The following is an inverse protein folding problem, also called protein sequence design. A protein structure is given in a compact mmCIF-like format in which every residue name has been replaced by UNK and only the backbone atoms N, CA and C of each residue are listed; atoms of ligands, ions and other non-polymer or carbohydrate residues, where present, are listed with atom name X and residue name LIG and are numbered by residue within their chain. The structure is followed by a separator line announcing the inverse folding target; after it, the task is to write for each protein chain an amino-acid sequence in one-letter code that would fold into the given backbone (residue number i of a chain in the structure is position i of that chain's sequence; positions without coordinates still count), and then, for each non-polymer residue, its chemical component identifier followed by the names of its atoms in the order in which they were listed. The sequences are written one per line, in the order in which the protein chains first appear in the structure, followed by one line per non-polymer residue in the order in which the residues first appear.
data_IF_376079888234
#
_entry.id   IF_376079888234
#
_cell.length_a   1.000
_cell.length_b   1.000
_cell.length_c   1.000
_cell.angle_alpha   90.00
_cell.angle_beta   90.00
_cell.angle_gamma   90.00
#
_symmetry.space_group_name_H-M   'P 1'
#
loop_
_entity.id
_entity.type
_entity.pdbx_description
1 polymer ?
#
# COMPACT_ATOMS: atom_id res chain seq x y z
N UNK A 1 -21.66 9.86 -9.51
CA UNK A 1 -21.66 8.40 -8.90
C UNK A 1 -20.89 7.55 -9.87
N UNK A 2 -21.11 7.51 -11.56
CA UNK A 2 -20.56 7.03 -12.35
C UNK A 2 -18.90 6.98 -12.36
N UNK A 3 -18.38 7.77 -12.01
CA UNK A 3 -16.56 7.49 -11.84
C UNK A 3 -16.29 6.94 -10.38
N UNK A 4 -16.83 7.07 -9.32
CA UNK A 4 -16.73 6.49 -8.26
C UNK A 4 -16.73 4.68 -8.23
N UNK A 5 -17.95 4.28 -8.73
CA UNK A 5 -18.04 2.85 -9.40
C UNK A 5 -17.47 2.21 -10.11
N UNK A 6 -16.56 3.28 -10.91
CA UNK A 6 -15.25 2.60 -12.10
C UNK A 6 -14.38 2.35 -11.14
N UNK A 7 -13.94 3.37 -10.11
CA UNK A 7 -12.89 3.04 -9.25
C UNK A 7 -12.87 1.89 -8.42
N UNK A 8 -13.90 1.87 -8.03
CA UNK A 8 -14.43 0.66 -6.92
C UNK A 8 -13.99 -0.41 -7.91
N UNK A 9 -14.92 -0.44 -8.69
CA UNK A 9 -14.49 -1.82 -9.66
C UNK A 9 -13.17 -1.56 -10.24
N UNK A 10 -12.56 -0.90 -10.56
CA UNK A 10 -11.13 -1.24 -10.96
C UNK A 10 -10.55 -1.89 -9.79
N UNK A 11 -10.47 -1.37 -8.54
CA UNK A 11 -9.91 -1.55 -7.68
C UNK A 11 -10.08 -3.34 -6.71
N UNK A 12 -11.76 -3.48 -7.02
CA UNK A 12 -11.70 -4.94 -7.37
C UNK A 12 -11.21 -5.64 -7.69
N UNK A 13 -11.35 -5.50 -9.29
CA UNK A 13 -10.85 -6.38 -10.17
C UNK A 13 -9.08 -6.60 -9.98
N UNK A 14 -8.70 -5.16 -9.18
CA UNK A 14 -7.06 -5.33 -9.14
C UNK A 14 -6.39 -6.50 -7.94
N UNK A 15 -7.47 -6.22 -6.60
CA UNK A 15 -6.96 -7.09 -6.06
C UNK A 15 -7.87 -8.66 -6.27
N UNK A 16 -8.66 -9.01 -6.74
CA UNK A 16 -9.00 -10.14 -7.05
C UNK A 16 -8.28 -10.58 -7.88
N UNK A 17 -7.20 -10.51 -9.26
CA UNK A 17 -6.52 -10.40 -9.78
C UNK A 17 -4.95 -10.86 -9.20
N UNK A 18 -4.74 -9.74 -8.21
CA UNK A 18 -3.59 -10.05 -7.24
C UNK A 18 -3.76 -11.39 -6.12
N UNK A 19 -4.74 -11.52 -5.91
CA UNK A 19 -5.41 -13.12 -5.05
C UNK A 19 -5.56 -14.35 -5.58
N UNK A 20 -5.20 -13.94 -7.46
CA UNK A 20 -5.76 -15.08 -8.12
C UNK A 20 -4.27 -15.98 -7.98
N UNK A 21 -2.95 -14.43 -8.52
CA UNK A 21 -1.47 -14.82 -8.10
C UNK A 21 -0.98 -15.31 -7.42
N UNK A 22 -1.63 -15.08 -6.33
CA UNK A 22 -1.02 -15.32 -4.84
C UNK A 22 -1.50 -17.03 -4.67
N UNK A 23 -2.94 -17.38 -5.25
CA UNK A 23 -3.41 -18.78 -4.68
C UNK A 23 -2.70 -19.63 -5.99
N UNK A 24 -2.28 -18.96 -7.29
CA UNK A 24 -1.39 -19.35 -8.26
C UNK A 24 0.14 -19.99 -7.96
N UNK A 25 0.39 -18.85 -7.63
CA UNK A 25 2.10 -19.61 -7.00
C UNK A 25 2.32 -20.01 -5.84
N UNK A 26 1.48 -20.05 -4.77
CA UNK A 26 0.76 -20.90 -3.31
C UNK A 26 0.68 -22.65 -3.60
N UNK A 27 -0.18 -22.54 -4.74
CA UNK A 27 -0.75 -23.90 -5.32
C UNK A 27 0.70 -24.76 -6.00
N UNK A 28 1.46 -24.17 -6.88
CA UNK A 28 2.81 -24.39 -7.90
C UNK A 28 3.75 -24.70 -7.16
N UNK A 29 4.47 -23.73 -6.36
CA UNK A 29 5.79 -23.61 -5.59
C UNK A 29 5.82 -24.22 -4.61
N UNK A 30 4.53 -24.54 -3.57
CA UNK A 30 4.44 -24.79 -2.30
C UNK A 30 4.44 -23.83 -1.47
N UNK A 31 4.87 -23.93 0.05
CA UNK A 31 5.00 -22.86 0.99
C UNK A 31 6.13 -22.28 0.89
N UNK A 32 7.58 -22.93 0.32
CA UNK A 32 9.21 -22.41 0.51
C UNK A 32 9.15 -21.23 -0.83
N UNK A 33 8.23 -21.87 -1.84
CA UNK A 33 8.47 -20.97 -3.04
C UNK A 33 7.73 -19.66 -3.18
N UNK A 34 6.36 -20.11 -2.55
CA UNK A 34 5.77 -18.76 -2.05
C UNK A 34 6.32 -17.93 -0.95
N UNK A 35 6.90 -18.42 -0.17
CA UNK A 35 7.99 -17.24 0.74
C UNK A 35 8.63 -16.50 0.18
N UNK A 36 9.63 -17.31 -1.12
CA UNK A 36 10.99 -16.46 -1.57
C UNK A 36 10.28 -15.36 -2.63
N UNK A 37 8.99 -16.04 -3.01
CA UNK A 37 8.14 -15.09 -4.21
C UNK A 37 7.86 -13.77 -2.81
N UNK A 38 6.76 -14.07 -2.12
CA UNK A 38 6.65 -12.95 -1.17
C UNK A 38 7.67 -12.02 -1.01
N UNK A 39 8.65 -12.44 -0.50
CA UNK A 39 9.97 -11.74 0.16
C UNK A 39 10.43 -11.05 -0.47
N UNK A 40 10.38 -11.75 -1.96
CA UNK A 40 11.03 -10.83 -3.25
C UNK A 40 10.22 -9.40 -3.43
N UNK A 41 9.20 -10.06 -4.02
CA UNK A 41 8.19 -8.65 -4.30
C UNK A 41 8.39 -7.84 -2.72
N UNK A 42 8.25 -8.28 -1.76
CA UNK A 42 8.26 -7.02 -0.87
C UNK A 42 9.56 -6.23 -0.85
N UNK A 43 10.50 -6.79 -1.11
CA UNK A 43 12.36 -6.25 -0.86
C UNK A 43 12.04 -5.21 -2.18
N UNK A 44 11.17 -5.82 -3.46
CA UNK A 44 10.48 -4.68 -4.89
C UNK A 44 10.11 -3.55 -4.24
N UNK A 45 8.89 -3.58 -3.80
CA UNK A 45 7.94 -2.41 -3.51
C UNK A 45 8.11 -1.61 -2.19
N UNK A 46 9.64 -2.55 -1.52
CA UNK A 46 10.30 -1.63 -0.10
C UNK A 46 11.66 -0.62 -1.07
N UNK A 47 12.05 -0.89 -2.07
CA UNK A 47 13.16 -0.12 -2.54
C UNK A 47 12.66 0.71 -3.80
N UNK A 48 11.79 0.40 -4.08
CA UNK A 48 10.97 1.59 -5.13
C UNK A 48 10.11 2.55 -3.97
N UNK A 49 9.21 2.31 -2.97
CA UNK A 49 8.90 2.75 -1.53
C UNK A 49 9.91 3.99 -1.71
N UNK A 50 11.29 3.30 -1.18
CA UNK A 50 12.70 4.20 -0.32
C UNK A 50 12.96 4.91 -1.81
N UNK A 51 12.92 4.59 -2.96
CA UNK A 51 14.04 5.65 -4.15
C UNK A 51 12.51 6.31 -5.08
N UNK A 52 11.77 6.37 -4.19
CA UNK A 52 10.65 7.37 -4.67
C UNK A 52 10.33 8.78 -4.02
N UNK A 53 11.28 8.47 -2.95
CA UNK A 53 11.54 10.26 -2.13
C UNK A 53 10.06 11.31 -2.20
N UNK A 54 9.20 10.55 -2.52
CA UNK A 54 7.94 11.83 -2.35
C UNK A 54 7.91 12.29 -4.09
N UNK A 55 8.44 12.22 -4.45
CA UNK A 55 8.73 12.85 -5.81
C UNK A 55 7.30 13.00 -6.54
N UNK A 56 6.47 11.80 -6.46
CA UNK A 56 4.76 12.04 -7.07
C UNK A 56 4.05 12.82 -6.22
N UNK A 57 4.14 12.55 -4.77
CA UNK A 57 3.49 13.92 -3.66
C UNK A 57 3.75 14.76 -4.04
N UNK A 58 5.46 15.61 -4.18
CA UNK A 58 5.49 16.51 -4.14
C UNK A 58 4.68 17.16 -5.60
N UNK A 59 4.74 16.29 -6.89
CA UNK A 59 4.27 16.91 -7.57
C UNK A 59 2.41 17.37 -8.38
N UNK A 60 1.44 16.45 -6.98
CA UNK A 60 0.40 16.87 -6.86
C UNK A 60 0.04 18.86 -6.41
N UNK A 61 0.52 18.87 -5.47
CA UNK A 61 0.57 20.77 -5.18
C UNK A 61 0.75 21.81 -6.57
N UNK A 62 2.68 20.78 -6.80
CA UNK A 62 3.31 21.78 -7.88
C UNK A 62 2.20 22.12 -9.16
N UNK A 63 1.96 21.09 -9.25
CA UNK A 63 0.78 20.82 -10.67
C UNK A 63 -0.48 21.60 -10.17
N UNK A 64 -1.32 21.95 -9.59
CA UNK A 64 -2.52 22.19 -8.99
C UNK A 64 -2.24 24.01 -9.15
N UNK A 65 -1.02 24.20 -7.87
CA UNK A 65 -1.03 25.73 -7.69
C UNK A 65 -0.40 26.43 -9.63
N UNK A 66 -0.14 25.63 -10.33
CA UNK A 66 0.12 26.09 -11.53
C UNK A 66 1.72 26.56 -11.49
N UNK A 67 2.34 25.68 -10.46
CA UNK A 67 3.85 26.37 -10.31
C UNK A 67 4.86 26.10 -11.51
N UNK A 68 4.12 25.05 -12.17
CA UNK A 68 5.15 24.32 -12.63
C UNK A 68 4.42 23.57 -13.60
N UNK A 69 4.68 23.53 -15.08
CA UNK A 69 4.45 22.63 -16.60
C UNK A 69 4.33 21.60 -16.46
N UNK A 70 3.40 20.81 -16.77
CA UNK A 70 3.70 19.41 -16.66
C UNK A 70 4.09 18.49 -17.63
N UNK A 71 4.72 19.08 -18.53
CA UNK A 71 5.87 19.00 -19.43
C UNK A 71 7.93 19.12 -18.83
N UNK A 72 7.83 19.99 -18.17
CA UNK A 72 8.68 20.04 -17.44
C UNK A 72 9.07 19.54 -16.40
N UNK A 73 7.78 19.29 -15.64
CA UNK A 73 8.12 18.20 -14.47
C UNK A 73 8.17 16.86 -14.56
N UNK A 74 7.40 16.12 -15.38
CA UNK A 74 7.76 15.00 -16.11
C UNK A 74 9.33 14.86 -16.61
N UNK A 75 9.89 15.85 -17.07
CA UNK A 75 11.32 16.19 -17.79
C UNK A 75 12.03 15.69 -16.11
N UNK A 76 11.81 16.55 -15.28
CA UNK A 76 12.76 16.42 -13.91
C UNK A 76 12.65 15.08 -13.25
N UNK A 77 11.00 14.63 -13.43
CA UNK A 77 10.58 12.74 -12.68
C UNK A 77 11.64 12.51 -13.52
N UNK A 78 12.06 12.21 -15.18
CA UNK A 78 12.57 11.47 -15.98
C UNK A 78 14.17 11.40 -15.48
N UNK A 79 14.31 12.57 -15.18
CA UNK A 79 15.83 12.59 -14.61
C UNK A 79 15.81 12.26 -13.26
N UNK A 80 15.38 12.31 -12.25
CA UNK A 80 15.05 11.27 -11.15
C UNK A 80 15.16 9.81 -11.09
N UNK A 81 14.48 9.09 -12.55
CA UNK A 81 14.00 7.92 -12.45
C UNK A 81 15.40 7.46 -13.36
N UNK A 82 16.06 8.24 -13.98
CA UNK A 82 17.52 7.64 -14.78
C UNK A 82 18.57 7.80 -13.68
N UNK A 83 18.53 8.59 -12.65
CA UNK A 83 19.29 8.40 -11.08
C UNK A 83 19.08 7.03 -10.50
N UNK A 84 17.81 7.24 -10.18
CA UNK A 84 17.53 5.85 -9.42
C UNK A 84 17.93 4.77 -10.31
N UNK A 85 17.74 4.36 -11.62
CA UNK A 85 18.33 3.28 -12.52
C UNK A 85 19.47 3.19 -12.08
N UNK A 86 20.48 4.01 -11.88
CA UNK A 86 21.67 3.59 -11.44
C UNK A 86 22.00 3.75 -10.29
N UNK A 87 21.40 3.60 -9.36
CA UNK A 87 21.35 3.47 -7.90
C UNK A 87 20.40 1.84 -7.72
N UNK A 88 19.63 1.49 -8.67
CA UNK A 88 19.03 0.22 -8.62
C UNK A 88 20.02 -1.14 -9.31
N UNK A 89 20.60 -0.57 -10.28
CA UNK A 89 21.94 -1.44 -11.08
C UNK A 89 23.05 -1.50 -10.62
N UNK A 90 23.79 -0.13 -9.70
CA UNK A 90 25.06 -0.45 -8.55
C UNK A 90 24.25 -1.49 -7.30
N UNK A 91 22.90 -1.50 -7.39
CA UNK A 91 22.76 -2.46 -5.77
C UNK A 91 22.98 -4.00 -6.65
N UNK A 92 22.05 -3.89 -7.65
CA UNK A 92 21.95 -5.39 -8.06
C UNK A 92 23.18 -6.06 -8.54
N UNK A 93 24.05 -4.97 -9.10
CA UNK A 93 25.42 -5.73 -9.25
C UNK A 93 26.30 -5.64 -8.55
N UNK A 94 25.89 -4.81 -6.93
CA UNK A 94 26.90 -4.99 -5.70
C UNK A 94 26.17 -6.75 -4.96
N UNK A 95 24.80 -6.73 -5.06
CA UNK A 95 24.22 -8.10 -4.92
C UNK A 95 24.53 -9.55 -5.31
N UNK A 96 25.44 -9.00 -6.76
CA UNK A 96 25.81 -10.20 -7.29
C UNK A 96 27.66 -10.76 -7.25
N UNK A 97 27.93 -9.20 -6.83
CA UNK A 97 29.67 -9.33 -7.33
C UNK A 97 29.97 -9.29 -5.59
N UNK A 98 29.49 -9.22 -4.85
CA UNK A 98 30.39 -9.21 -3.40
C UNK A 98 29.71 -10.32 -3.13
N UNK A 99 30.59 -11.43 -2.84
CA UNK A 99 30.45 -12.66 -1.77
C UNK A 99 29.55 -13.57 -1.16
N UNK A 100 29.58 -12.19 0.16
CA UNK A 100 28.94 -12.06 1.38
C UNK A 100 27.73 -11.70 1.37
N UNK A 101 26.89 -10.71 0.63
CA UNK A 101 26.11 -10.51 0.02
C UNK A 101 25.02 -11.36 -0.94
N UNK A 102 25.82 -11.85 -1.92
CA UNK A 102 24.97 -12.90 -3.00
C UNK A 102 24.85 -14.14 -2.18
N UNK A 103 26.03 -14.68 -1.01
CA UNK A 103 25.80 -15.74 -0.36
C UNK A 103 24.28 -15.62 0.53
N UNK A 104 24.36 -14.26 1.35
CA UNK A 104 23.35 -13.99 2.37
C UNK A 104 21.80 -14.21 1.55
N UNK A 105 21.93 -13.06 -0.03
CA UNK A 105 20.58 -13.38 -0.53
C UNK A 105 19.95 -14.85 -0.86
N UNK A 106 21.02 -15.32 -1.40
CA UNK A 106 20.47 -16.97 -1.72
C UNK A 106 20.24 -17.69 -0.73
N UNK A 107 21.11 -17.56 0.02
CA UNK A 107 20.30 -18.45 1.90
C UNK A 107 18.94 -17.97 2.26
N UNK A 108 18.87 -16.71 2.41
CA UNK A 108 17.46 -15.88 3.30
C UNK A 108 16.29 -16.02 1.91
N UNK A 109 16.51 -15.21 0.74
CA UNK A 109 15.62 -14.92 -0.20
C UNK A 109 15.66 -15.75 -1.26
N UNK A 110 16.34 -16.91 -1.17
CA UNK A 110 16.74 -17.46 -2.44
C UNK A 110 16.88 -17.40 -3.56
N UNK A 111 18.08 -15.90 -3.85
CA UNK A 111 17.97 -15.02 -5.05
C UNK A 111 19.09 -15.47 -5.61
N UNK A 112 19.00 -16.01 -6.91
CA UNK A 112 20.07 -16.14 -8.20
C UNK A 112 20.24 -14.51 -8.62
N UNK A 113 21.34 -14.35 -9.40
CA UNK A 113 21.85 -12.90 -9.74
C UNK A 113 21.23 -12.69 -11.06
N UNK A 114 20.33 -13.20 -11.63
CA UNK A 114 18.98 -13.25 -12.49
C UNK A 114 17.67 -12.50 -11.52
N UNK A 115 17.49 -12.87 -10.63
CA UNK A 115 16.95 -12.49 -9.53
C UNK A 115 16.71 -10.85 -9.06
N UNK A 116 18.08 -10.30 -8.59
CA UNK A 116 18.83 -9.68 -8.23
C UNK A 116 18.75 -8.36 -9.66
N UNK A 117 18.97 -8.69 -10.65
CA UNK A 117 18.10 -7.74 -11.64
C UNK A 117 16.52 -7.71 -11.65
N UNK A 118 16.06 -8.71 -11.87
CA UNK A 118 14.40 -8.87 -11.90
C UNK A 118 13.84 -7.61 -10.81
N UNK A 119 14.22 -8.14 -9.71
CA UNK A 119 13.99 -7.19 -8.58
C UNK A 119 14.47 -5.20 -8.84
N UNK A 120 15.30 -4.95 -9.36
CA UNK A 120 15.64 -3.69 -9.96
C UNK A 120 15.10 -3.11 -11.04
N UNK A 121 14.23 -4.10 -11.79
CA UNK A 121 13.62 -3.62 -13.14
C UNK A 121 12.46 -3.73 -12.66
N UNK A 122 11.99 -4.71 -11.65
CA UNK A 122 10.45 -4.55 -11.04
C UNK A 122 10.67 -3.25 -10.17
N UNK A 123 11.61 -2.70 -9.22
CA UNK A 123 11.44 -1.66 -8.92
C UNK A 123 11.28 -0.26 -9.11
N UNK A 124 12.47 -0.36 -10.34
CA UNK A 124 12.57 0.87 -11.25
C UNK A 124 10.91 0.96 -12.14
N UNK A 125 10.33 -0.19 -12.39
CA UNK A 125 8.71 -0.29 -12.72
C UNK A 125 7.56 0.55 -12.11
N UNK A 126 7.91 -0.15 -11.28
CA UNK A 126 6.87 0.25 -9.63
C UNK A 126 7.48 1.75 -9.61
N UNK A 127 8.97 2.10 -9.36
CA UNK A 127 8.91 3.29 -9.20
C UNK A 127 8.16 4.38 -9.78
N UNK A 128 8.29 4.28 -10.68
CA UNK A 128 7.85 5.21 -12.11
C UNK A 128 6.50 5.12 -12.61
N UNK A 129 5.97 3.92 -11.88
CA UNK A 129 4.27 3.77 -12.32
C UNK A 129 3.65 4.83 -11.27
N UNK A 130 3.76 4.82 -10.10
CA UNK A 130 3.90 5.71 -8.84
C UNK A 130 3.95 7.01 -9.32
N UNK A 131 4.92 7.50 -9.67
CA UNK A 131 5.32 9.02 -9.87
C UNK A 131 4.27 9.61 -11.04
N UNK A 132 3.82 8.68 -12.31
CA UNK A 132 3.20 9.13 -13.36
C UNK A 132 1.82 8.62 -12.55
N UNK A 133 1.31 8.37 -12.03
CA UNK A 133 0.17 8.11 -11.23
C UNK A 133 -0.49 9.45 -11.03
N UNK A 134 0.51 9.97 -9.80
CA UNK A 134 0.19 11.27 -9.24
C UNK A 134 0.64 12.34 -10.04
N UNK A 135 0.80 12.16 -11.48
CA UNK A 135 0.78 13.34 -12.26
C UNK A 135 -0.48 13.26 -12.83
N UNK A 136 -1.17 12.31 -13.09
CA UNK A 136 -2.62 11.94 -13.70
C UNK A 136 -3.53 12.31 -12.63
N UNK A 137 -3.46 12.09 -11.52
CA UNK A 137 -4.21 12.29 -10.33
C UNK A 137 -4.46 14.06 -9.68
N UNK A 138 -3.23 14.79 -10.25
CA UNK A 138 -2.95 16.39 -9.95
C UNK A 138 -3.93 16.90 -11.06
N UNK A 139 -4.27 16.19 -12.37
CA UNK A 139 -4.74 16.84 -13.45
C UNK A 139 -6.41 16.13 -13.70
N UNK A 140 -6.71 15.48 -12.76
CA UNK A 140 -8.27 15.39 -12.10
C UNK A 140 -8.39 13.97 -13.09
N UNK A 141 -7.35 12.80 -13.33
CA UNK A 141 -7.50 11.83 -14.31
C UNK A 141 -7.29 10.43 -13.33
N UNK A 142 -8.03 10.56 -12.30
CA UNK A 142 -8.25 9.34 -10.94
C UNK A 142 -8.48 8.08 -11.83
N UNK A 143 -9.57 7.77 -12.37
CA UNK A 143 -10.10 6.96 -12.81
C UNK A 143 -9.48 6.33 -14.32
N UNK A 144 -8.53 7.24 -14.89
CA UNK A 144 -7.85 6.34 -15.90
C UNK A 144 -6.63 5.74 -15.28
N UNK A 145 -5.99 6.48 -14.27
CA UNK A 145 -5.20 6.10 -13.37
C UNK A 145 -5.34 4.20 -12.45
N UNK A 146 -7.04 4.60 -12.18
CA UNK A 146 -7.24 3.18 -12.07
C UNK A 146 -6.79 2.22 -12.89
N UNK A 147 -7.85 2.68 -14.10
CA UNK A 147 -7.97 1.32 -15.02
C UNK A 147 -6.54 1.03 -15.08
N UNK A 148 -5.29 2.11 -15.62
CA UNK A 148 -4.43 1.51 -15.92
C UNK A 148 -3.70 0.40 -14.63
N UNK A 149 -3.88 0.46 -13.68
CA UNK A 149 -3.05 0.48 -12.09
C UNK A 149 -4.38 -1.69 -12.38
N UNK A 150 -5.76 -1.55 -13.04
CA UNK A 150 -6.32 -3.10 -12.62
C UNK A 150 -6.01 -3.66 -14.25
N UNK A 151 -5.56 -3.30 -15.28
CA UNK A 151 -4.99 -3.94 -16.19
C UNK A 151 -3.87 -4.12 -16.32
N UNK A 152 -2.64 -3.35 -15.05
CA UNK A 152 -1.59 -4.05 -14.95
C UNK A 152 -1.54 -5.18 -13.96
N UNK A 153 -2.40 -5.38 -13.04
CA UNK A 153 -2.53 -6.35 -12.40
C UNK A 153 -3.50 -7.68 -13.09
N UNK A 154 -4.19 -7.63 -13.80
CA UNK A 154 -4.90 -8.68 -14.83
C UNK A 154 -3.40 -9.02 -15.66
N UNK A 155 -2.49 -8.34 -16.06
CA UNK A 155 -1.71 -8.72 -17.33
C UNK A 155 -0.55 -9.88 -16.41
N UNK A 156 -0.36 -9.12 -15.02
CA UNK A 156 0.24 -9.91 -14.35
C UNK A 156 -0.33 -11.46 -13.83
N UNK A 157 -1.40 -11.50 -13.63
CA UNK A 157 -2.54 -12.87 -14.23
C UNK A 157 -2.15 -13.76 -15.27
N UNK A 158 -2.50 -13.03 -16.34
CA UNK A 158 -1.98 -13.83 -17.19
C UNK A 158 -0.70 -13.99 -17.89
N UNK A 159 0.03 -13.93 -17.54
CA UNK A 159 1.54 -13.62 -17.61
C UNK A 159 1.68 -15.26 -16.66
N UNK A 160 1.26 -15.39 -15.17
CA UNK A 160 2.05 -15.96 -14.42
C UNK A 160 0.58 -17.30 -14.68
N UNK A 161 -0.63 -17.17 -14.96
CA UNK A 161 -1.33 -18.58 -15.46
C UNK A 161 -0.95 -19.09 -17.00
N UNK A 162 -0.33 -18.21 -17.96
CA UNK A 162 0.74 -18.71 -19.23
C UNK A 162 2.02 -19.51 -18.43
N UNK A 163 2.60 -19.24 -17.93
CA UNK A 163 3.49 -19.68 -17.38
C UNK A 163 3.20 -21.20 -16.44
N UNK A 164 1.84 -21.07 -15.60
CA UNK A 164 1.33 -22.06 -15.15
C UNK A 164 1.21 -23.43 -16.10
N UNK A 165 0.03 -22.89 -17.07
CA UNK A 165 0.17 -23.62 -18.31
C UNK A 165 0.83 -24.32 -19.16
N UNK A 166 1.32 -23.53 -19.34
CA UNK A 166 2.84 -24.26 -19.90
C UNK A 166 4.12 -25.27 -19.12
N UNK A 167 3.65 -25.27 -17.56
CA UNK A 167 4.94 -25.48 -16.82
C UNK A 167 6.11 -25.31 -16.94
N UNK A 168 5.96 -23.82 -16.95
CA UNK A 168 7.23 -23.06 -16.52
C UNK A 168 7.09 -22.17 -15.35
N UNK A 169 6.37 -22.31 -14.44
CA UNK A 169 6.35 -21.74 -13.29
C UNK A 169 7.04 -21.87 -12.19
N UNK A 170 7.92 -21.04 -11.94
CA UNK A 170 9.11 -21.20 -11.09
C UNK A 170 9.23 -19.75 -9.98
N UNK A 171 9.75 -19.60 -9.25
CA UNK A 171 10.19 -18.69 -7.91
C UNK A 171 10.38 -17.65 -9.30
N UNK A 172 11.80 -17.94 -9.82
CA UNK A 172 12.27 -16.98 -10.88
C UNK A 172 11.71 -16.26 -11.99
N UNK A 173 10.85 -17.20 -12.19
CA UNK A 173 9.50 -16.75 -13.38
C UNK A 173 8.79 -16.25 -13.21
N UNK A 174 7.98 -16.32 -11.64
CA UNK A 174 7.01 -15.32 -11.16
C UNK A 174 7.56 -14.30 -10.76
N UNK A 175 8.71 -13.85 -10.11
CA UNK A 175 9.35 -12.21 -10.32
C UNK A 175 9.05 -11.97 -11.42
N UNK A 176 9.53 -12.82 -12.16
CA UNK A 176 10.10 -11.69 -13.64
C UNK A 176 9.08 -11.59 -14.49
N UNK A 177 7.33 -12.15 -14.12
CA UNK A 177 6.40 -12.14 -14.84
C UNK A 177 5.77 -10.78 -13.70
N UNK A 178 6.13 -10.77 -12.58
CA UNK A 178 6.15 -9.27 -11.67
C UNK A 178 6.70 -8.18 -11.84
N UNK A 179 7.72 -8.59 -11.95
CA UNK A 179 8.91 -7.33 -13.10
C UNK A 179 8.05 -6.95 -14.48
N UNK A 180 8.11 -7.53 -15.06
CA UNK A 180 7.59 -7.42 -16.25
C UNK A 180 6.32 -6.73 -16.32
N UNK A 181 5.41 -7.37 -15.36
CA UNK A 181 4.10 -6.21 -15.16
C UNK A 181 4.28 -4.31 -14.36
N UNK A 182 5.15 -4.77 -13.94
CA UNK A 182 5.49 -3.35 -13.19
C UNK A 182 6.23 -2.56 -14.83
N UNK A 183 6.87 -2.77 -15.27
CA UNK A 183 7.34 -2.29 -16.88
C UNK A 183 6.31 -2.19 -17.53
N UNK A 184 5.35 -2.90 -17.50
CA UNK A 184 4.52 -3.06 -18.49
C UNK A 184 3.22 -1.73 -17.76
N UNK A 185 2.66 -1.86 -16.90
CA UNK A 185 2.54 -0.48 -16.40
C UNK A 185 3.01 0.98 -15.97
N UNK A 186 4.19 0.79 -15.88
CA UNK A 186 4.67 1.81 -16.41
C UNK A 186 4.87 2.34 -17.91
N UNK A 187 4.82 1.95 -18.54
CA UNK A 187 4.96 2.18 -20.03
C UNK A 187 3.83 2.46 -20.15
N UNK A 188 2.38 1.83 -19.78
CA UNK A 188 0.88 2.29 -19.97
C UNK A 188 0.95 3.39 -19.32
N UNK A 189 1.47 3.95 -17.95
CA UNK A 189 1.36 5.21 -17.81
C UNK A 189 1.60 6.37 -17.79
N UNK A 190 2.75 6.13 -18.32
CA UNK A 190 3.89 6.95 -19.50
C UNK A 190 2.81 7.38 -20.78
N UNK A 191 2.30 6.68 -21.31
CA UNK A 191 1.81 6.82 -22.60
C UNK A 191 0.54 7.63 -22.36
N UNK A 192 -0.25 6.98 -21.52
CA UNK A 192 -1.25 8.06 -20.96
C UNK A 192 -1.20 9.13 -20.31
N UNK A 193 0.07 9.48 -19.73
CA UNK A 193 -0.10 10.81 -19.29
C UNK A 193 1.02 11.77 -20.62
N UNK A 194 1.26 11.19 -21.50
CA UNK A 194 1.88 12.17 -22.37
C UNK A 194 0.70 12.37 -23.61
N UNK A 195 -0.29 11.16 -23.81
CA UNK A 195 -1.55 11.40 -24.38
C UNK A 195 -2.24 12.95 -23.79
N UNK A 196 -2.49 13.00 -22.34
CA UNK A 196 -3.26 13.64 -21.44
C UNK A 196 -2.54 15.22 -21.10
N UNK A 197 -1.24 14.99 -21.69
CA UNK A 197 -0.43 16.77 -22.08
C UNK A 197 -0.87 17.45 -22.88
N UNK A 198 -2.00 16.92 -23.96
CA UNK A 198 -2.43 17.67 -24.83
C UNK A 198 -3.85 18.52 -24.93
N UNK A 199 -4.57 17.44 -23.61
CA UNK A 199 -5.77 17.56 -23.11
C UNK A 199 -5.65 19.07 -22.22
N UNK A 200 -6.77 19.69 -21.77
CA UNK A 200 -6.87 20.67 -20.59
C UNK A 200 -7.02 19.64 -19.20
N UNK A 201 -6.60 20.40 -18.31
CA UNK A 201 -6.57 19.72 -17.02
C UNK A 201 -8.41 19.51 -16.73
N UNK A 202 -8.54 18.83 -16.38
CA UNK A 202 -10.18 18.25 -15.55
C UNK A 202 -10.42 19.55 -14.09
N UNK A 203 -11.07 20.45 -14.01
CA UNK A 203 -11.50 20.62 -13.22
C UNK A 203 -11.91 19.18 -11.67
N UNK A 204 -11.32 19.61 -10.85
CA UNK A 204 -11.88 18.15 -9.92
C UNK A 204 -13.20 18.38 -9.01
N UNK A 205 -14.00 18.65 -10.04
CA UNK A 205 -15.29 18.71 -9.09
C UNK A 205 -15.54 17.08 -8.35
N UNK A 206 -15.93 17.69 -7.41
CA UNK A 206 -16.06 16.17 -6.78
C UNK A 206 -15.08 15.20 -6.33
N UNK A 207 -13.98 15.48 -6.72
CA UNK A 207 -12.95 14.47 -5.22
C UNK A 207 -12.86 15.72 -4.12
N UNK A 208 -12.78 14.56 -2.87
CA UNK A 208 -12.12 15.27 -1.81
C UNK A 208 -10.38 15.58 -2.05
N UNK A 209 -10.89 17.18 -2.48
CA UNK A 209 -9.04 17.45 -2.17
C UNK A 209 -8.08 16.79 -1.37
N UNK A 210 -7.10 16.52 -1.83
CA UNK A 210 -6.16 16.03 -0.13
C UNK A 210 -5.96 17.07 -0.01
N UNK A 211 -6.64 17.60 1.23
CA UNK A 211 -5.72 19.21 1.90
C UNK A 211 -4.27 18.71 1.40
N UNK A 212 -3.94 19.62 0.80
CA UNK A 212 -2.79 19.43 0.53
C UNK A 212 -2.53 20.50 1.64
N UNK A 213 -1.47 20.22 2.88
CA UNK A 213 -0.91 20.76 3.78
C UNK A 213 -0.51 21.88 3.19
N UNK A 214 -0.87 24.00 3.51
CA UNK A 214 -0.49 24.72 2.81
C UNK A 214 0.93 24.89 2.49
N UNK A 215 0.83 24.25 1.32
CA UNK A 215 2.71 24.17 1.50
C UNK A 215 3.12 25.77 0.72
N UNK A 216 3.72 26.26 0.93
CA UNK A 216 4.16 27.27 0.25
C UNK A 216 4.89 27.44 -0.69
N UNK A 217 4.87 26.65 -1.96
CA UNK A 217 5.68 26.69 -2.98
C UNK A 217 6.27 27.99 -3.34
N UNK A 218 7.60 28.42 -3.88
CA UNK A 218 8.20 29.08 -4.33
C UNK A 218 7.77 28.99 -6.03
N UNK A 219 7.67 30.26 -5.69
CA UNK A 219 6.80 31.06 -7.31
C UNK A 219 8.38 30.41 -8.32
N UNK A 220 9.59 30.58 -8.29
CA UNK A 220 10.22 30.59 -9.40
C UNK A 220 10.44 28.81 -10.08
N UNK A 221 9.72 27.78 -9.30
CA UNK A 221 9.78 26.63 -9.68
C UNK A 221 10.07 25.88 -11.42
N UNK A 222 9.04 26.78 -12.44
CA UNK A 222 9.29 26.45 -13.48
C UNK A 222 10.26 27.22 -14.55
N UNK A 223 11.12 27.72 -13.46
CA UNK A 223 12.27 28.74 -14.46
C UNK A 223 13.52 28.17 -13.55
N UNK A 224 13.21 27.21 -12.71
CA UNK A 224 14.61 26.61 -11.72
C UNK A 224 15.25 25.84 -13.26
N UNK A 225 16.49 25.44 -12.91
CA UNK A 225 17.39 23.81 -13.60
C UNK A 225 16.47 22.81 -13.30
N UNK A 226 16.28 21.34 -14.25
CA UNK A 226 15.99 20.78 -14.15
C UNK A 226 16.04 19.46 -12.93
N UNK A 227 17.38 19.86 -12.76
CA UNK A 227 18.52 18.91 -11.98
C UNK A 227 17.89 19.49 -10.54
N UNK A 228 17.26 21.00 -10.44
CA UNK A 228 17.37 21.82 -8.57
C UNK A 228 15.58 21.36 -8.75
N UNK A 229 15.36 21.31 -9.71
CA UNK A 229 13.25 20.78 -9.85
C UNK A 229 13.20 19.23 -9.57
N UNK A 230 14.34 18.28 -9.94
CA UNK A 230 14.61 16.77 -9.50
C UNK A 230 14.58 16.99 -8.03
N UNK A 231 16.11 17.73 -7.77
CA UNK A 231 15.90 17.72 -6.31
C UNK A 231 14.65 18.17 -5.35
N UNK A 232 13.96 19.40 -5.79
CA UNK A 232 13.00 19.85 -4.80
C UNK A 232 11.70 19.35 -4.91
N UNK A 233 11.78 18.19 -5.65
CA UNK A 233 10.14 17.28 -5.19
C UNK A 233 10.12 16.38 -3.77
N UNK A 234 11.34 15.43 -3.98
CA UNK A 234 12.06 15.01 -2.89
C UNK A 234 11.75 15.34 -1.52
N UNK A 235 12.66 16.95 -1.67
CA UNK A 235 12.83 17.43 -0.17
C UNK A 235 11.32 17.59 0.26
N UNK A 236 10.41 18.18 -0.13
CA UNK A 236 8.79 18.66 0.13
C UNK A 236 8.10 17.10 0.18
N UNK A 237 8.37 16.29 -0.48
CA UNK A 237 7.53 15.08 -0.51
C UNK A 237 8.12 13.92 0.37
N UNK A 238 9.58 14.38 1.33
CA UNK A 238 9.76 13.29 1.72
C UNK A 238 8.74 12.94 3.18
N UNK A 239 8.24 14.03 3.77
CA UNK A 239 7.57 13.55 5.15
C UNK A 239 6.26 12.38 4.81
N UNK A 240 5.80 12.41 3.36
CA UNK A 240 4.54 12.28 2.59
C UNK A 240 5.52 10.72 2.32
N UNK A 241 6.45 10.76 1.80
CA UNK A 241 6.84 8.93 1.60
C UNK A 241 7.70 8.78 2.76
N UNK A 242 8.11 9.27 3.92
CA UNK A 242 8.45 8.52 5.18
C UNK A 242 6.98 7.55 5.59
N UNK A 243 5.66 8.71 5.38
CA UNK A 243 5.12 7.98 6.49
C UNK A 243 4.61 6.96 5.12
N UNK A 244 4.55 6.74 3.86
CA UNK A 244 4.40 5.24 2.94
C UNK A 244 4.86 4.63 3.05
N UNK A 245 6.48 4.69 3.28
CA UNK A 245 7.76 3.88 3.95
C UNK A 245 7.10 3.35 5.23
N UNK A 246 6.70 4.03 6.76
CA UNK A 246 6.35 3.54 7.83
C UNK A 246 5.33 2.47 7.72
N UNK A 247 4.23 2.91 6.62
CA UNK A 247 3.06 1.94 6.68
C UNK A 247 3.32 0.55 5.82
N UNK A 248 4.38 0.88 5.10
CA UNK A 248 4.67 -0.33 4.29
C UNK A 248 5.62 -1.05 4.79
N UNK A 249 6.42 -0.79 5.61
CA UNK A 249 7.24 -1.66 7.14
C UNK A 249 6.11 -2.56 8.09
N UNK A 250 4.82 -1.54 8.09
CA UNK A 250 3.67 -2.11 9.30
C UNK A 250 3.41 -3.32 8.32
N UNK A 251 3.31 -3.26 7.36
CA UNK A 251 2.80 -4.51 6.61
C UNK A 251 3.30 -5.60 5.85
N UNK A 252 4.59 -5.41 5.98
CA UNK A 252 5.60 -6.47 5.46
C UNK A 252 7.14 -6.67 6.17
N UNK A 253 7.01 -5.78 7.17
CA UNK A 253 8.63 -6.15 8.30
C UNK A 253 8.80 -7.70 8.54
N UNK A 254 7.20 -8.10 9.25
CA UNK A 254 6.81 -9.05 9.46
C UNK A 254 7.40 -10.58 8.79
N UNK A 255 7.21 -10.20 7.68
CA UNK A 255 7.88 -11.54 6.88
C UNK A 255 9.35 -11.48 7.03
N UNK A 256 9.91 -10.16 6.88
CA UNK A 256 11.48 -10.52 7.05
C UNK A 256 11.47 -10.89 8.32
N UNK A 257 10.80 -11.01 9.43
CA UNK A 257 10.80 -11.19 10.89
C UNK A 257 10.76 -13.02 10.80
N UNK A 258 10.02 -13.08 10.01
CA UNK A 258 9.28 -14.78 9.81
C UNK A 258 10.51 -15.39 8.82
N UNK A 259 11.14 -15.07 8.01
CA UNK A 259 12.03 -15.35 7.91
C UNK A 259 13.30 -15.98 8.50
N UNK A 260 13.57 -14.64 9.18
CA UNK A 260 14.85 -14.58 9.63
C UNK A 260 14.93 -15.86 11.16
N UNK A 261 13.67 -16.07 11.78
CA UNK A 261 13.41 -16.61 12.83
C UNK A 261 13.43 -18.24 12.19
N UNK A 262 12.34 -18.44 11.17
CA UNK A 262 12.05 -20.15 10.81
C UNK A 262 12.07 -19.96 8.98
N UNK A 263 12.67 -19.16 8.54
CA UNK A 263 13.20 -19.34 7.36
C UNK A 263 11.52 -19.41 6.07
N UNK A 264 12.02 -19.55 4.72
CA UNK A 264 10.97 -18.82 3.50
C UNK A 264 9.85 -19.74 3.77
N UNK A 265 9.65 -21.30 3.90
CA UNK A 265 8.53 -22.05 4.39
C UNK A 265 7.28 -21.59 5.00
N UNK A 266 8.04 -20.82 6.44
CA UNK A 266 6.98 -20.37 7.03
C UNK A 266 6.56 -19.00 6.78
N UNK A 267 7.44 -18.27 6.01
CA UNK A 267 6.62 -16.95 5.36
C UNK A 267 5.73 -16.97 4.56
N UNK A 268 5.80 -18.14 3.60
CA UNK A 268 4.89 -19.20 2.71
C UNK A 268 3.09 -19.07 3.45
N UNK A 269 3.35 -19.53 4.34
CA UNK A 269 2.25 -19.97 5.37
C UNK A 269 1.63 -18.66 5.76
N UNK A 270 2.73 -17.50 6.35
CA UNK A 270 2.08 -16.64 7.02
C UNK A 270 1.46 -15.76 5.59
N UNK A 271 2.38 -15.54 4.82
CA UNK A 271 1.79 -14.64 3.72
C UNK A 271 0.36 -14.81 3.14
N UNK A 272 0.20 -16.49 2.78
CA UNK A 272 -1.10 -16.48 2.59
C UNK A 272 -2.06 -16.50 3.34
N UNK A 273 -1.98 -15.99 4.56
CA UNK A 273 -2.82 -15.57 5.48
C UNK A 273 -3.03 -14.26 5.67
N UNK A 274 -2.08 -13.73 5.40
CA UNK A 274 -1.86 -11.90 5.36
C UNK A 274 -2.62 -11.38 4.01
N UNK A 275 -2.53 -12.26 2.98
CA UNK A 275 -3.05 -11.57 1.66
C UNK A 275 -4.79 -11.85 1.49
N UNK A 276 -5.15 -13.12 2.15
CA UNK A 276 -6.51 -12.91 2.64
C UNK A 276 -7.16 -12.17 3.39
N UNK A 277 -6.41 -12.37 4.43
CA UNK A 277 -7.27 -11.47 5.79
C UNK A 277 -7.00 -10.08 5.62
N UNK A 278 -6.06 -9.36 4.43
CA UNK A 278 -5.87 -7.90 4.07
C UNK A 278 -6.95 -7.62 2.97
N UNK A 279 -7.64 -8.26 2.13
CA UNK A 279 -8.69 -8.36 1.22
C UNK A 279 -9.80 -7.81 2.05
N UNK A 280 -10.17 -7.79 3.69
CA UNK A 280 -11.65 -7.07 3.91
C UNK A 280 -10.80 -5.23 4.63
N UNK A 281 -9.52 -4.88 4.44
CA UNK A 281 -9.37 -3.46 4.10
C UNK A 281 -10.35 -2.45 2.86
N UNK A 282 -10.48 -3.40 1.91
CA UNK A 282 -11.31 -3.18 0.78
C UNK A 282 -12.31 -2.07 1.54
N UNK A 283 -12.92 -2.81 2.88
CA UNK A 283 -14.64 -2.27 2.91
C UNK A 283 -14.32 -1.28 3.45
N UNK A 284 -13.46 -1.16 5.24
CA UNK A 284 -13.30 0.48 5.49
C UNK A 284 -12.09 1.60 4.78
N UNK A 285 -11.46 0.92 3.65
CA UNK A 285 -10.81 1.68 3.29
C UNK A 285 -12.04 2.50 2.16
N UNK A 286 -12.62 1.60 1.24
CA UNK A 286 -14.02 2.36 0.18
C UNK A 286 -14.60 3.85 1.02
N UNK A 287 -14.84 3.75 2.51
CA UNK A 287 -15.18 4.72 3.17
C UNK A 287 -13.78 5.92 3.63
N UNK A 288 -13.18 6.04 3.35
CA UNK A 288 -11.45 7.02 3.61
C UNK A 288 -11.88 8.05 2.45
N UNK A 289 -11.96 8.04 0.65
CA UNK A 289 -12.08 9.20 0.20
C UNK A 289 -13.62 9.97 0.53
N UNK A 290 -14.39 9.45 1.22
CA UNK A 290 -15.84 9.94 1.23
C UNK A 290 -15.45 11.02 2.60
N UNK A 291 -14.41 10.03 3.69
CA UNK A 291 -14.14 11.38 5.05
C UNK A 291 -12.82 12.48 4.87
N UNK A 292 -12.03 12.07 3.65
CA UNK A 292 -11.08 13.63 3.30
C UNK A 292 -12.12 14.51 2.38
N UNK A 293 -12.92 13.95 1.91
CA UNK A 293 -13.66 14.96 1.52
C UNK A 293 -14.72 16.13 2.80
N UNK A 294 -15.57 14.78 3.20
CA UNK A 294 -16.63 15.40 4.25
C UNK A 294 -16.10 16.45 5.49
N UNK A 295 -14.28 16.02 5.85
CA UNK A 295 -13.84 16.17 6.98
C UNK A 295 -12.36 17.63 6.68
N UNK A 296 -12.76 17.83 5.03
CA UNK A 296 -12.21 18.98 4.51
C UNK A 296 -13.49 20.10 4.57
N UNK A 297 -14.79 20.26 4.49
CA UNK A 297 -16.00 20.82 4.97
C UNK A 297 -15.15 21.88 5.94
N UNK A 298 -16.13 23.12 6.32
CA UNK A 298 -16.25 23.78 7.44
C UNK A 298 -15.97 22.83 8.46
N UNK A 299 -14.60 23.76 9.62
CA UNK A 299 -14.25 23.25 10.64
C UNK A 299 -15.47 23.37 11.55
N UNK A 300 -16.46 24.13 11.32
CA UNK A 300 -17.68 24.50 12.82
C UNK A 300 -18.25 23.70 12.41
N UNK A 301 -19.04 22.72 11.32
CA UNK A 301 -19.73 22.24 11.17
C UNK A 301 -20.14 20.80 12.17
N UNK A 302 -21.21 20.89 13.14
CA UNK A 302 -20.45 19.51 13.59
C UNK A 302 -21.35 18.22 13.26
N UNK A 303 -21.65 18.55 12.14
CA UNK A 303 -22.53 17.07 11.45
C UNK A 303 -21.05 15.90 10.79
N UNK A 304 -19.85 16.89 10.59
CA UNK A 304 -18.22 16.68 10.19
C UNK A 304 -17.82 15.74 11.41
N UNK A 305 -17.99 15.73 12.58
CA UNK A 305 -17.82 14.32 13.18
C UNK A 305 -18.71 13.56 13.48
N UNK A 306 -20.17 13.89 13.64
CA UNK A 306 -21.08 12.94 13.02
C UNK A 306 -20.89 11.76 12.08
N UNK A 307 -20.57 12.37 11.03
CA UNK A 307 -20.54 11.54 9.70
C UNK A 307 -18.72 10.35 9.78
N UNK A 308 -17.90 11.31 10.25
CA UNK A 308 -16.71 10.44 10.69
C UNK A 308 -16.72 9.12 11.76
N UNK A 309 -17.93 9.47 12.71
CA UNK A 309 -17.94 8.32 13.71
C UNK A 309 -18.48 7.38 12.80
N UNK A 310 -19.95 7.78 12.17
CA UNK A 310 -20.83 7.06 11.65
C UNK A 310 -19.83 5.88 10.68
N UNK A 311 -19.49 6.50 9.79
CA UNK A 311 -18.35 6.15 8.90
C UNK A 311 -17.24 4.89 9.97
N UNK A 312 -16.69 5.01 11.03
CA UNK A 312 -16.20 4.24 11.71
C UNK A 312 -16.92 2.67 12.12
N UNK A 313 -18.00 3.55 12.63
CA UNK A 313 -19.13 1.95 13.05
C UNK A 313 -19.53 1.36 11.73
N UNK A 314 -19.56 2.19 10.41
CA UNK A 314 -20.04 1.35 9.74
C UNK A 314 -18.86 0.58 8.67
N UNK A 315 -17.63 0.92 8.98
CA UNK A 315 -16.02 0.46 8.49
C UNK A 315 -16.06 -1.12 9.93
N UNK A 316 -16.41 -0.37 10.68
CA UNK A 316 -15.80 -1.47 11.78
C UNK A 316 -17.07 -3.34 11.53
N UNK A 317 -18.47 -2.83 11.72
CA UNK A 317 -19.46 -3.28 11.38
C UNK A 317 -19.30 -4.37 9.61
N UNK A 318 -18.93 -3.35 8.40
CA UNK A 318 -18.50 -4.54 7.45
C UNK A 318 -17.84 -5.20 7.78
N UNK A 319 -16.47 -4.74 8.27
CA UNK A 319 -15.27 -5.99 8.33
C UNK A 319 -15.79 -6.92 9.41
N UNK A 320 -16.18 -6.60 10.36
CA UNK A 320 -16.49 -7.86 11.40
C UNK A 320 -17.88 -8.82 10.36
N UNK A 321 -18.52 -8.05 9.96
CA UNK A 321 -19.41 -9.45 9.14
C UNK A 321 -18.73 -10.11 7.98
N UNK A 322 -17.68 -9.52 7.66
CA UNK A 322 -16.95 -10.30 6.41
C UNK A 322 -15.80 -11.18 7.12
N UNK A 323 -15.22 -10.79 8.31
CA UNK A 323 -14.20 -11.07 8.75
C UNK A 323 -14.86 -12.65 10.02
N UNK A 324 -15.99 -12.32 10.00
CA UNK A 324 -16.64 -13.96 10.53
C UNK A 324 -16.71 -15.06 10.07
N UNK A 325 -17.18 -15.23 8.66
CA UNK A 325 -17.68 -16.39 7.73
C UNK A 325 -16.38 -16.50 6.98
N UNK A 326 -15.52 -15.32 7.06
CA UNK A 326 -13.67 -15.84 7.02
C UNK A 326 -13.10 -16.29 7.98
N UNK A 327 -13.39 -16.41 9.29
CA UNK A 327 -12.64 -17.26 9.88
C UNK A 327 -13.66 -18.11 10.16
N UNK A 328 -14.27 -18.85 9.85
CA UNK A 328 -15.76 -20.21 10.49
C UNK A 328 -14.57 -20.84 8.85
N UNK A 329 -14.82 -20.07 7.53
CA UNK A 329 -14.36 -20.95 6.23
C UNK A 329 -12.81 -21.17 6.09
N UNK A 330 -12.13 -20.58 7.27
CA UNK A 330 -10.63 -20.60 6.52
C UNK A 330 -9.90 -21.34 6.56
N UNK A 331 -10.04 -23.00 6.70
CA UNK A 331 -9.69 -24.00 6.56
C UNK A 331 -10.19 -24.76 5.37
N UNK A 332 -11.38 -24.64 5.03
CA UNK A 332 -11.80 -24.81 3.40
C UNK A 332 -11.18 -23.59 2.23
N UNK A 333 -11.40 -22.24 2.64
CA UNK A 333 -10.68 -21.49 1.84
C UNK A 333 -9.26 -21.79 1.17
N UNK A 334 -8.48 -21.63 2.76
CA UNK A 334 -6.87 -21.96 2.60
C UNK A 334 -6.73 -23.52 2.02
N UNK A 335 -7.26 -24.62 2.16
CA UNK A 335 -7.18 -25.45 1.42
C UNK A 335 -7.49 -25.31 0.46
N UNK A 336 -8.21 -24.79 -0.35
CA UNK A 336 -8.84 -24.59 -1.60
C UNK A 336 -8.10 -23.82 -2.41
N UNK A 337 -7.26 -22.73 -1.95
CA UNK A 337 -6.25 -22.10 -2.08
C UNK A 337 -5.13 -22.13 -2.44
N UNK A 338 -4.12 -23.25 -1.28
CA UNK A 338 -3.01 -23.96 -1.33
C UNK A 338 -2.81 -25.25 -1.27
N UNK A 339 -3.85 -26.30 -0.53
CA UNK A 339 -3.70 -27.36 -0.51
C UNK A 339 -3.84 -27.98 0.73
N UNK A 340 -3.08 -28.93 1.47
CA UNK A 340 -3.02 -29.47 2.08
C UNK A 340 -1.73 -29.19 3.13
N UNK A 341 -0.62 -28.12 2.22
CA UNK A 341 0.27 -27.87 2.63
C UNK A 341 0.37 -26.39 3.05
N UNK A 342 -0.94 -25.90 3.07
CA UNK A 342 -0.95 -24.15 4.15
C UNK A 342 -2.35 -24.76 5.10
N UNK A 343 -1.97 -25.98 5.94
CA UNK A 343 -3.22 -25.98 6.92
C UNK A 343 -2.55 -25.07 8.28
N UNK A 344 -1.27 -25.25 8.51
CA UNK A 344 -0.82 -23.83 9.36
C UNK A 344 -0.73 -22.72 8.91
N UNK A 345 -1.85 -22.32 8.16
CA UNK A 345 -1.79 -20.88 7.27
C UNK A 345 -3.45 -20.43 8.00
N UNK A 346 -4.03 -21.41 8.16
CA UNK A 346 -5.71 -21.23 8.62
C UNK A 346 -5.68 -20.80 10.06
N UNK A 347 -4.32 -21.24 11.08
CA UNK A 347 -4.50 -20.58 12.30
C UNK A 347 -3.86 -19.46 12.24
N UNK A 348 -3.20 -18.97 11.76
CA UNK A 348 -2.31 -17.38 11.42
C UNK A 348 -3.28 -16.79 10.84
N UNK A 349 -3.90 -17.21 10.15
CA UNK A 349 -5.20 -16.31 9.59
C UNK A 349 -6.54 -16.04 10.64
N UNK A 350 -7.01 -16.89 11.29
CA UNK A 350 -7.55 -16.66 12.62
C UNK A 350 -7.12 -15.76 13.84
N UNK A 351 -5.38 -16.10 13.73
CA UNK A 351 -4.96 -15.54 14.71
C UNK A 351 -5.00 -13.55 14.13
N UNK A 352 -5.09 -13.42 12.92
CA UNK A 352 -4.56 -11.96 12.22
C UNK A 352 -6.12 -11.31 12.34
N UNK A 353 -7.30 -12.34 11.78
CA UNK A 353 -8.49 -11.35 11.88
C UNK A 353 -9.26 -10.51 12.89
N UNK A 354 -8.70 -10.66 14.40
CA UNK A 354 -9.05 -9.70 15.11
C UNK A 354 -8.42 -8.43 14.94
N UNK A 355 -7.60 -8.94 14.73
CA UNK A 355 -6.38 -7.32 14.24
C UNK A 355 -6.71 -6.65 12.99
N UNK A 356 -7.35 -7.55 12.27
CA UNK A 356 -7.52 -6.60 11.01
C UNK A 356 -9.00 -6.01 11.19
N UNK A 357 -10.16 -6.34 12.23
CA UNK A 357 -11.16 -6.13 12.36
C UNK A 357 -10.62 -4.74 13.59
N UNK A 358 -10.15 -4.72 14.60
CA UNK A 358 -9.09 -3.49 15.09
C UNK A 358 -8.83 -2.76 14.80
N UNK A 359 -8.33 -3.10 13.23
CA UNK A 359 -7.52 -2.02 12.62
C UNK A 359 -8.56 -0.97 11.83
N UNK A 360 -9.91 -1.64 11.54
CA UNK A 360 -10.66 -0.69 10.71
C UNK A 360 -11.07 0.77 11.15
N UNK A 361 -11.05 0.92 12.65
CA UNK A 361 -11.55 2.53 13.02
C UNK A 361 -10.38 3.37 12.35
N UNK A 362 -8.76 2.63 12.00
CA UNK A 362 -7.66 3.22 11.96
C UNK A 362 -7.13 3.59 10.16
N UNK A 363 -8.16 2.74 9.54
CA UNK A 363 -8.25 2.78 7.98
C UNK A 363 -9.10 3.86 7.92
N UNK A 364 -10.45 3.96 8.37
CA UNK A 364 -11.39 5.13 8.14
C UNK A 364 -10.91 6.46 8.87
N UNK A 365 -10.20 6.68 9.52
CA UNK A 365 -9.84 7.94 10.21
C UNK A 365 -8.81 8.52 9.74
N UNK A 366 -7.80 7.54 9.34
CA UNK A 366 -6.74 8.06 8.19
C UNK A 366 -7.13 9.12 7.07
N UNK A 367 -8.65 9.38 6.64
CA UNK A 367 -9.02 9.80 5.96
C UNK A 367 -9.62 11.20 6.59
N UNK A 368 -10.14 10.87 7.30
CA UNK A 368 -11.18 12.36 8.06
C UNK A 368 -9.32 12.93 8.82
N UNK A 369 -8.02 12.35 9.30
CA UNK A 369 -7.54 13.19 9.75
C UNK A 369 -6.44 14.29 8.31
N UNK A 370 -6.65 12.89 7.49
CA UNK A 370 -5.81 14.11 6.21
C UNK A 370 -7.02 15.03 5.78
N UNK A 371 -8.08 14.70 6.18
CA UNK A 371 -9.56 16.16 5.63
C UNK A 371 -9.27 17.08 6.86
N UNK A 372 -8.97 16.95 8.07
CA UNK A 372 -8.41 18.21 8.66
C UNK A 372 -7.14 18.70 8.78
N UNK A 373 -6.78 18.13 7.96
CA UNK A 373 -5.15 18.54 7.43
C UNK A 373 -3.91 18.32 8.70
N UNK A 374 -4.64 17.29 9.36
CA UNK A 374 -3.67 16.09 10.08
C UNK A 374 -2.53 15.69 10.13
N UNK A 375 -2.20 15.21 8.80
CA UNK A 375 -1.66 13.89 8.03
C UNK A 375 -0.60 13.57 9.21
N UNK A 376 -0.03 14.04 9.55
CA UNK A 376 1.11 13.71 10.78
C UNK A 376 0.71 13.22 11.61
N UNK A 377 -0.42 12.62 11.99
CA UNK A 377 -1.36 11.63 12.93
C UNK A 377 -1.36 10.64 12.33
N UNK A 378 -1.37 9.94 10.87
CA UNK A 378 -1.15 8.98 11.08
C UNK A 378 0.01 8.34 10.76
N UNK A 379 1.19 8.93 9.97
CA UNK A 379 2.53 8.70 10.33
C UNK A 379 2.56 8.56 12.01
N UNK A 380 2.49 9.16 13.11
CA UNK A 380 2.87 8.55 14.26
C UNK A 380 2.09 7.64 14.57
N UNK A 381 1.12 7.46 14.21
CA UNK A 381 -0.09 6.22 14.52
C UNK A 381 1.32 5.27 13.91
N UNK A 382 1.14 5.00 13.04
CA UNK A 382 1.90 3.98 12.13
C UNK A 382 3.23 3.77 12.48
N UNK A 383 4.00 4.74 13.04
CA UNK A 383 5.82 4.61 13.50
C UNK A 383 5.32 3.94 14.84
N UNK A 384 4.31 4.34 15.66
CA UNK A 384 3.85 3.58 17.00
C UNK A 384 3.88 1.93 16.53
N UNK A 385 2.78 2.16 15.71
CA UNK A 385 2.32 0.63 15.09
C UNK A 385 3.58 -0.34 14.85
N UNK A 386 4.34 0.10 14.25
CA UNK A 386 5.87 -0.33 13.74
C UNK A 386 6.52 -1.03 14.98
N UNK A 387 6.68 -0.25 15.61
CA UNK A 387 7.23 -0.12 17.10
C UNK A 387 6.97 -1.53 18.16
N UNK A 388 5.68 -1.53 18.17
CA UNK A 388 4.97 -2.42 18.71
C UNK A 388 4.82 -3.59 17.71
N UNK A 389 4.70 -3.81 16.65
CA UNK A 389 5.05 -4.75 15.73
C UNK A 389 6.09 -5.86 16.03
N UNK A 390 7.10 -4.66 15.64
CA UNK A 390 8.46 -5.40 16.47
C UNK A 390 9.20 -5.93 17.15
N UNK A 391 9.09 -4.97 18.75
CA UNK A 391 8.89 -5.74 19.62
C UNK A 391 8.03 -6.51 20.04
N UNK A 392 6.64 -7.19 19.38
CA UNK A 392 5.36 -8.35 19.88
C UNK A 392 6.18 -9.73 18.96
N UNK A 393 7.09 -9.54 18.13
CA UNK A 393 7.34 -9.91 16.54
C UNK A 393 8.24 -10.61 17.14
N UNK A 394 9.35 -10.31 18.05
CA UNK A 394 10.79 -10.95 18.60
C UNK A 394 9.93 -11.62 19.75
N UNK A 395 9.67 -11.52 20.30
CA UNK A 395 8.85 -12.39 21.63
C UNK A 395 8.20 -13.10 21.03
N UNK A 396 7.33 -13.44 19.92
CA UNK A 396 6.45 -14.11 20.11
C UNK A 396 6.64 -15.34 18.28
N UNK A 397 7.52 -14.61 17.27
CA UNK A 397 7.81 -15.45 16.24
C UNK A 397 8.88 -16.94 16.30
N UNK A 398 9.98 -16.50 17.40
CA UNK A 398 10.71 -17.45 17.71
C UNK A 398 9.98 -18.50 18.08
N UNK A 399 9.35 -18.43 18.99
CA UNK A 399 8.69 -19.52 19.42
C UNK A 399 6.96 -20.17 18.71
N UNK A 400 6.50 -19.09 18.33
CA UNK A 400 4.72 -19.55 17.67
C UNK A 400 4.98 -19.36 16.14
N UNK A 401 5.81 -18.48 15.20
CA UNK A 401 6.32 -18.93 13.54
C UNK A 401 5.49 -17.76 13.74
N UNK A 402 4.55 -18.31 12.12
CA UNK A 402 3.43 -17.81 11.11
C UNK A 402 2.45 -17.12 12.30
N UNK A 403 1.61 -17.84 12.92
CA UNK A 403 0.71 -17.54 14.31
C UNK A 403 1.98 -16.61 14.92
N UNK A 404 2.57 -16.57 15.66
CA UNK A 404 3.51 -15.10 16.25
C UNK A 404 3.29 -14.42 15.53
N UNK A 405 3.32 -14.04 14.07
CA UNK A 405 3.84 -13.09 13.54
C UNK A 405 2.33 -12.58 13.51
N UNK A 406 1.45 -13.21 13.36
CA UNK A 406 -0.82 -12.64 13.15
C UNK A 406 -0.58 -12.05 14.11
N UNK A 407 -0.30 -12.68 15.51
CA UNK A 407 -0.35 -12.19 16.70
C UNK A 407 -0.06 -10.78 17.27
N UNK A 408 1.39 -11.39 16.55
CA UNK A 408 2.18 -9.46 16.60
C UNK A 408 1.85 -8.41 16.32
N UNK A 409 0.57 -8.50 14.95
CA UNK A 409 0.23 -7.74 13.64
C UNK A 409 -1.33 -7.30 14.49
N UNK A 410 -2.05 -8.37 14.94
CA UNK A 410 -3.21 -7.99 15.47
C UNK A 410 -3.18 -7.28 16.70
N UNK A 411 -2.24 -7.61 17.44
CA UNK A 411 -1.75 -6.72 18.36
C UNK A 411 -1.40 -5.22 18.56
N UNK A 412 -0.46 -5.30 17.77
CA UNK A 412 -0.10 -3.63 16.70
C UNK A 412 -1.14 -2.88 16.02
N UNK A 413 -1.85 -3.51 15.40
CA UNK A 413 -2.83 -3.05 14.84
C UNK A 413 -3.95 -2.94 15.79
N UNK A 414 -4.59 -3.11 16.93
CA UNK A 414 -5.04 -3.06 18.12
C UNK A 414 -4.62 -1.81 18.64
N UNK A 415 -3.32 -1.61 18.95
CA UNK A 415 -2.67 -0.79 19.60
C UNK A 415 -2.62 0.85 18.72
N UNK A 416 -2.18 0.59 17.20
CA UNK A 416 -2.20 1.81 16.42
C UNK A 416 -4.00 2.43 16.10
N UNK A 417 -5.02 1.53 15.97
CA UNK A 417 -6.12 1.86 16.01
C UNK A 417 -6.77 2.95 17.04
N UNK A 418 -6.23 2.07 18.89
CA UNK A 418 -6.65 3.38 19.82
C UNK A 418 -6.26 4.59 20.01
N UNK A 419 -5.24 4.38 19.59
CA UNK A 419 -3.84 5.81 19.51
C UNK A 419 -5.03 6.58 18.20
N UNK A 420 -5.34 6.11 17.33
CA UNK A 420 -5.86 7.18 16.30
C UNK A 420 -7.81 7.36 16.67
N UNK A 421 -8.33 6.58 17.48
CA UNK A 421 -9.28 6.09 18.35
C UNK A 421 -9.56 7.37 19.26
N UNK A 422 -8.78 7.39 20.38
CA UNK A 422 -7.84 8.55 21.30
C UNK A 422 -8.08 10.06 20.57
N UNK A 423 -7.03 10.04 19.76
CA UNK A 423 -6.97 11.46 19.12
C UNK A 423 -8.23 12.07 18.47
N UNK A 424 -8.78 10.97 17.86
CA UNK A 424 -10.41 11.68 17.44
C UNK A 424 -11.38 11.84 18.32
N UNK A 425 -11.35 11.33 19.60
CA UNK A 425 -12.03 11.68 20.79
C UNK A 425 -11.78 12.84 21.51
N UNK A 426 -10.31 13.17 21.65
CA UNK A 426 -10.47 14.17 22.07
C UNK A 426 -9.97 15.50 21.19
N UNK A 427 -10.15 15.08 19.95
CA UNK A 427 -10.53 16.51 18.89
C UNK A 427 -11.98 16.73 18.95
N UNK A 428 -12.34 15.71 18.76
CA UNK A 428 -14.72 15.65 19.28
C UNK A 428 -15.04 15.76 20.09
N UNK A 429 -14.75 15.77 21.44
CA UNK A 429 -15.15 15.43 22.80
C UNK A 429 -16.41 14.51 23.04
N UNK A 430 -16.07 13.79 21.44
CA UNK A 430 -17.12 12.36 21.23
C UNK A 430 -16.52 11.31 23.01
N UNK A 431 -18.08 10.78 23.84
CA UNK A 431 -17.40 9.69 24.51
C UNK A 431 -17.31 8.39 23.46
N UNK A 432 -16.94 7.61 24.56
CA UNK A 432 -16.35 5.78 23.49
C UNK A 432 -18.18 5.80 23.35
N UNK A 433 -19.19 5.32 24.66
CA UNK A 433 -20.60 5.08 24.16
C UNK A 433 -21.34 6.12 23.28
N UNK A 434 -20.95 7.62 23.01
CA UNK A 434 -21.32 8.01 22.04
C UNK A 434 -20.58 7.66 20.43
N UNK A 435 -19.86 7.34 20.11
CA UNK A 435 -18.94 6.64 18.83
C UNK A 435 -19.67 5.30 19.05
N UNK A 436 -19.65 4.43 20.01
CA UNK A 436 -20.22 3.13 19.90
C UNK A 436 -21.71 2.79 18.96
N UNK A 437 -22.42 3.82 20.25
CA UNK A 437 -24.11 3.52 19.84
C UNK A 437 -24.32 4.46 18.96
N UNK A 438 -23.40 5.72 18.85
CA UNK A 438 -24.18 6.76 17.68
C UNK A 438 -25.52 8.00 18.63
N UNK A 439 -25.80 7.49 20.19
CA UNK A 439 -26.18 8.60 21.28
C UNK A 439 -25.06 9.45 21.61
N UNK A 440 -25.30 11.00 20.96
CA UNK A 440 -25.20 12.33 21.24
C UNK A 440 -25.47 12.84 21.81
N UNK A 441 -25.42 12.62 23.33
CA UNK A 441 -25.69 13.76 24.48
C UNK A 441 -24.71 15.14 24.02
N UNK A 442 -24.56 15.94 23.40
CA UNK A 442 -24.29 17.76 22.95
C UNK A 442 -25.90 17.89 22.84
N UNK A 443 -26.68 18.94 23.96
CA UNK A 443 -27.50 19.88 23.62
C UNK A 443 -26.87 21.13 22.66
N UNK A 444 -28.04 21.12 21.39
CA UNK A 444 -27.10 22.08 20.26
C UNK A 444 -27.25 23.45 21.39
N UNK A 445 -26.08 24.43 20.99
CA UNK A 445 -26.02 25.67 21.81
C UNK A 445 -27.38 26.92 20.90
N UNK A 446 -28.06 26.85 22.06
CA UNK A 446 -29.41 27.63 21.93
C UNK A 446 -29.09 29.00 20.81
#
# INVERSE_FOLDING_TARGET
VAAGSRILFSRVGQVAANAAVVVLVAQQLGPAGQGHYSLTVAVTLLSASLLGGGMGLAAVPALRQGRVTPRRLMRAQALWMGLMSVVLGAAAWWAITDDAAASWLSLHLGWTPALAWLVAVGAFGMLGFEIFTYNLLARGRLVVGSAVNGWRALGHLLVVAALLLTGRLTPSTAVGAFAAAQLGGLVAIIVVACRDLRRPAQPINGMPGVPLAPCELPDDLDTRPLWKLAAFNPRHGALGQLSAVAYFLLLRLDQGLVEHFRGAAEVGIYSLAVYVGEMLWLLPGALTPLLVHSSAADASDPRRDRTAARAVRMGVGLTLVAALPLYLLAAPLLALAGGGQYEASVNALRALLPGIVAFAPGVVLAGDFIGRGKPHWNTQASVLTVVVNVAVALALIPRHGAVGAAWASSIAYACGSAVMLWRFRRTTGMSLRGLVLGRHRRPLPA
#
